data_IF_254549529732
#
_entry.id   IF_254549529732
#
_cell.length_a   1.000
_cell.length_b   1.000
_cell.length_c   1.000
_cell.angle_alpha   90.00
_cell.angle_beta   90.00
_cell.angle_gamma   90.00
#
_symmetry.space_group_name_H-M   'P 1'
#
loop_
_entity.id
_entity.type
_entity.pdbx_description
1 polymer ?
#
# COMPACT_ATOMS: atom_id res chain seq x y z
N UNK A 1 -1.91 5.56 -16.72
CA UNK A 1 -1.79 5.55 -15.24
C UNK A 1 -2.39 3.92 -15.32
N UNK A 2 -1.20 3.13 -14.76
CA UNK A 2 -1.17 2.30 -14.51
C UNK A 2 -2.23 1.18 -13.76
N UNK A 3 -3.00 0.70 -13.93
CA UNK A 3 -3.85 -0.18 -12.98
C UNK A 3 -3.47 -0.14 -11.20
N UNK A 4 -1.83 -0.98 -11.38
CA UNK A 4 -1.58 -1.52 -10.36
C UNK A 4 -0.88 0.05 -9.29
N UNK A 5 -0.33 1.23 -10.12
CA UNK A 5 -0.15 2.27 -8.99
C UNK A 5 -1.04 3.02 -8.71
N UNK A 6 -2.62 2.91 -9.20
CA UNK A 6 -3.84 3.51 -8.19
C UNK A 6 -4.18 2.48 -7.09
N UNK A 7 -4.42 0.94 -7.76
CA UNK A 7 -4.20 0.39 -6.37
C UNK A 7 -3.44 0.44 -5.54
N UNK A 8 -2.30 0.47 -5.63
CA UNK A 8 -1.46 0.53 -4.58
C UNK A 8 -1.24 1.93 -3.90
N UNK A 9 -1.59 2.97 -4.37
CA UNK A 9 -2.17 3.75 -3.67
C UNK A 9 -3.56 4.41 -2.85
N UNK A 10 -3.87 3.45 -3.18
CA UNK A 10 -5.55 3.33 -2.83
C UNK A 10 -5.55 2.33 -1.71
N UNK A 11 -4.40 1.15 -1.15
CA UNK A 11 -4.02 1.06 -0.13
C UNK A 11 -3.63 1.76 0.28
N UNK A 12 -2.33 2.26 0.36
CA UNK A 12 -1.72 3.43 0.98
C UNK A 12 -2.53 4.18 1.67
N UNK A 13 -3.27 4.71 0.92
CA UNK A 13 -4.29 5.88 1.53
C UNK A 13 -5.55 4.63 2.86
N UNK A 14 -6.17 3.84 2.39
CA UNK A 14 -6.21 3.08 3.36
C UNK A 14 -5.93 2.71 4.51
N UNK A 15 -4.50 2.20 4.67
CA UNK A 15 -3.89 1.53 5.29
C UNK A 15 -3.20 3.23 6.61
N UNK A 16 -3.53 4.02 6.07
CA UNK A 16 -2.81 5.30 6.75
C UNK A 16 -4.56 5.61 7.53
N UNK A 17 -5.62 5.43 7.34
CA UNK A 17 -7.03 5.54 7.89
C UNK A 17 -7.05 4.46 8.96
N UNK A 18 -6.55 3.25 8.62
CA UNK A 18 -6.66 2.93 9.68
C UNK A 18 -5.92 2.58 10.65
N UNK A 19 -4.24 3.15 10.35
CA UNK A 19 -3.37 3.58 11.44
C UNK A 19 -3.87 4.76 12.15
N UNK A 20 -4.13 5.63 11.72
CA UNK A 20 -4.88 6.83 12.46
C UNK A 20 -6.19 6.61 13.38
N UNK A 21 -7.00 5.74 12.73
CA UNK A 21 -8.12 5.25 13.19
C UNK A 21 -8.04 4.50 14.61
N UNK A 22 -7.24 3.71 14.45
CA UNK A 22 -6.68 2.88 15.77
C UNK A 22 -5.24 3.65 16.59
N UNK A 23 -4.89 4.34 16.15
CA UNK A 23 -4.07 5.38 16.96
C UNK A 23 -5.11 6.33 18.39
N UNK A 24 -6.04 6.64 17.24
CA UNK A 24 -7.29 7.66 18.38
C UNK A 24 -8.26 7.18 18.73
N UNK A 25 -8.61 5.50 18.64
CA UNK A 25 -9.55 4.63 19.18
C UNK A 25 -8.82 3.83 20.36
N UNK A 26 -7.53 3.83 20.40
CA UNK A 26 -6.58 2.37 20.96
C UNK A 26 -6.18 1.37 20.82
N UNK A 27 -7.15 1.24 19.49
CA UNK A 27 -6.79 -0.21 18.87
C UNK A 27 -6.14 -0.71 18.20
N UNK A 28 -4.87 -0.95 18.75
CA UNK A 28 -3.60 -1.72 18.29
C UNK A 28 -3.70 -2.38 17.22
N UNK A 29 -4.99 -3.30 17.21
CA UNK A 29 -5.33 -4.19 16.05
C UNK A 29 -4.86 -3.15 14.57
N UNK A 30 -6.29 -2.60 14.47
CA UNK A 30 -6.52 -1.18 13.51
C UNK A 30 -5.07 -0.40 13.06
N UNK A 31 -4.28 -0.25 13.90
CA UNK A 31 -2.94 0.41 13.79
C UNK A 31 -1.75 -0.39 13.26
N UNK A 32 -2.08 -1.94 13.18
CA UNK A 32 -0.89 -2.65 13.22
C UNK A 32 -0.98 -3.19 11.76
N UNK A 33 -2.56 -3.57 11.69
CA UNK A 33 -3.15 -3.47 10.33
C UNK A 33 -3.06 -2.86 8.58
N UNK A 34 -3.28 -0.93 9.78
CA UNK A 34 -2.85 0.01 9.09
C UNK A 34 -1.29 -0.23 8.51
N UNK A 35 -0.70 -0.09 9.19
CA UNK A 35 1.22 0.30 8.45
C UNK A 35 1.23 -1.50 7.92
N UNK A 36 0.75 -2.51 8.01
CA UNK A 36 0.77 -3.68 7.09
C UNK A 36 0.43 -3.31 6.11
N UNK A 37 -0.82 -2.76 5.20
CA UNK A 37 -1.69 -2.59 4.34
C UNK A 37 -0.78 -1.44 3.45
N UNK A 38 -0.10 -0.64 4.71
CA UNK A 38 1.14 0.50 3.81
C UNK A 38 2.26 -0.18 3.31
N UNK A 39 2.85 -0.85 3.76
CA UNK A 39 4.16 -1.45 3.41
C UNK A 39 3.87 -2.72 1.89
N UNK A 40 2.60 -3.30 2.63
CA UNK A 40 1.74 -4.26 1.41
C UNK A 40 1.28 -3.62 0.24
N UNK A 41 0.97 -2.32 0.52
CA UNK A 41 1.21 -1.77 -1.08
C UNK A 41 2.53 -0.95 -1.72
N UNK A 42 3.30 -0.32 -0.90
CA UNK A 42 4.55 -0.37 -1.41
C UNK A 42 5.59 -1.38 -2.29
N UNK A 43 5.55 -2.52 -1.55
CA UNK A 43 6.11 -3.66 -2.01
C UNK A 43 5.13 -3.50 -3.30
N UNK A 44 3.90 -4.17 -3.39
CA UNK A 44 3.32 -4.02 -4.65
C UNK A 44 3.36 -3.47 -5.88
N UNK A 45 4.18 -1.91 -5.58
CA UNK A 45 4.19 -0.57 -6.46
C UNK A 45 5.64 -0.94 -6.64
N UNK A 46 6.84 -1.64 -6.15
CA UNK A 46 8.01 -1.27 -6.35
C UNK A 46 8.04 -2.59 -7.18
N UNK A 47 7.27 -3.27 -6.93
CA UNK A 47 7.50 -4.76 -7.82
C UNK A 47 6.68 -4.91 -9.31
N UNK A 48 5.95 -3.71 -9.58
CA UNK A 48 5.24 -3.43 -10.36
C UNK A 48 5.68 -2.80 -11.26
N UNK A 49 6.21 -1.64 -10.92
CA UNK A 49 7.67 -0.99 -11.34
C UNK A 49 8.63 -1.72 -11.99
N UNK A 50 9.59 -3.14 -11.27
CA UNK A 50 10.48 -3.61 -11.96
C UNK A 50 10.03 -4.27 -12.64
N UNK A 51 8.74 -5.21 -12.87
CA UNK A 51 8.05 -5.78 -13.53
C UNK A 51 7.59 -5.40 -15.35
N UNK A 52 7.31 -3.77 -14.82
CA UNK A 52 6.96 -2.94 -16.07
C UNK A 52 8.10 -2.83 -16.86
N UNK A 53 9.57 -2.25 -16.11
CA UNK A 53 10.53 -2.38 -17.09
C UNK A 53 11.07 -3.26 -17.58
N UNK A 54 11.37 -4.29 -16.78
CA UNK A 54 11.61 -5.60 -17.45
C UNK A 54 10.76 -6.04 -18.57
N UNK A 55 9.57 -5.98 -18.73
CA UNK A 55 8.46 -6.07 -19.67
C UNK A 55 8.97 -4.86 -21.22
N UNK A 56 9.04 -3.68 -20.49
CA UNK A 56 9.60 -2.72 -21.88
C UNK A 56 10.24 -2.59 -22.50
N UNK A 57 11.44 -3.64 -22.03
CA UNK A 57 12.84 -3.51 -22.99
C UNK A 57 12.97 -5.24 -24.03
N UNK A 58 11.81 -5.58 -24.06
CA UNK A 58 12.10 -6.65 -24.84
C UNK A 58 10.55 -6.52 -26.40
#
# INVERSE_FOLDING_TARGET
MDKNQIKGEFKKAKGKIKEATGKVTGDKTLETEGQVEQVAGDVQIQFGKVKSDLKKHN
#
